data_IF_158648811448
#
_entry.id   IF_158648811448
#
_cell.length_a   1.000
_cell.length_b   1.000
_cell.length_c   1.000
_cell.angle_alpha   90.00
_cell.angle_beta   90.00
_cell.angle_gamma   90.00
#
_symmetry.space_group_name_H-M   'P 1'
#
loop_
_entity.id
_entity.type
_entity.pdbx_description
1 polymer ?
#
# COMPACT_ATOMS: atom_id res chain seq x y z
N UNK A 1 4.76 14.98 9.01
CA UNK A 1 5.33 15.08 7.66
C UNK A 1 4.59 14.07 6.45
N UNK A 2 5.00 13.91 5.35
CA UNK A 2 4.44 12.82 4.61
C UNK A 2 5.34 11.44 4.26
N UNK A 3 5.34 10.36 4.23
CA UNK A 3 5.92 9.55 3.24
C UNK A 3 5.01 8.90 2.07
N UNK A 4 5.63 9.40 0.87
CA UNK A 4 5.45 9.42 -0.37
C UNK A 4 5.67 8.07 -0.92
N UNK A 5 4.26 6.83 -0.84
CA UNK A 5 5.30 5.38 -1.64
C UNK A 5 4.35 5.28 -2.48
N UNK A 6 5.06 4.87 -3.54
CA UNK A 6 4.31 3.90 -4.89
C UNK A 6 4.67 2.67 -4.94
N UNK A 7 3.70 1.54 -5.04
CA UNK A 7 3.45 0.45 -5.15
C UNK A 7 3.14 0.12 -6.53
N UNK A 8 3.53 -0.88 -6.81
CA UNK A 8 3.11 -1.93 -8.43
C UNK A 8 2.65 -2.72 -8.23
N UNK A 9 1.46 -3.33 -8.33
CA UNK A 9 0.50 -4.45 -8.66
C UNK A 9 0.64 -5.00 -9.86
N UNK A 10 0.59 -6.16 -9.92
CA UNK A 10 0.08 -7.14 -11.04
C UNK A 10 -0.93 -8.39 -10.49
N UNK A 11 -2.16 -9.45 -10.75
CA UNK A 11 -2.75 -10.33 -10.93
C UNK A 11 -1.56 -11.47 -11.60
N UNK A 12 -0.81 -12.20 -10.48
CA UNK A 12 -0.59 -13.72 -10.75
C UNK A 12 -2.14 -14.73 -10.94
N UNK A 13 -2.82 -14.53 -10.44
CA UNK A 13 -3.83 -15.36 -10.72
C UNK A 13 -5.39 -14.55 -10.89
N UNK A 14 -6.14 -14.73 -11.06
CA UNK A 14 -7.59 -14.49 -11.02
C UNK A 14 -8.31 -13.68 -10.04
N UNK A 15 -8.70 -12.96 -9.76
CA UNK A 15 -8.88 -12.13 -8.33
C UNK A 15 -10.65 -11.90 -8.14
N UNK A 16 -11.10 -12.54 -6.95
CA UNK A 16 -12.44 -12.56 -7.00
C UNK A 16 -13.40 -11.23 -6.28
N UNK A 17 -12.87 -10.73 -5.94
CA UNK A 17 -12.73 -9.67 -4.91
C UNK A 17 -11.84 -8.37 -4.91
N UNK A 18 -12.50 -7.04 -4.95
CA UNK A 18 -11.88 -6.08 -4.72
C UNK A 18 -11.76 -5.79 -3.56
N UNK A 19 -9.97 -5.79 -3.18
CA UNK A 19 -9.27 -5.83 -1.82
C UNK A 19 -8.53 -4.54 -2.18
N UNK A 20 -8.64 -3.33 -1.06
CA UNK A 20 -7.78 -2.00 -1.14
C UNK A 20 -6.64 -2.50 -0.05
N UNK A 21 -5.47 -2.19 -0.54
CA UNK A 21 -4.53 -2.48 0.74
C UNK A 21 -4.36 -1.12 1.57
N UNK A 22 -4.20 -1.23 2.91
CA UNK A 22 -3.96 -0.23 3.75
C UNK A 22 -2.30 -0.37 4.30
N UNK A 23 -1.40 0.80 3.55
CA UNK A 23 -0.33 0.90 3.78
C UNK A 23 0.01 1.79 5.46
N UNK A 24 0.71 0.56 6.02
CA UNK A 24 1.11 1.38 7.46
C UNK A 24 2.45 1.53 7.84
N UNK A 25 2.78 2.96 9.03
CA UNK A 25 4.23 2.78 9.77
C UNK A 25 3.80 2.15 11.24
N UNK A 26 5.02 1.18 11.34
CA UNK A 26 4.48 0.45 12.65
C UNK A 26 5.78 0.71 13.35
N UNK A 27 5.56 0.97 14.62
CA UNK A 27 7.06 1.58 15.52
C UNK A 27 6.50 0.68 16.57
N UNK A 28 7.86 0.63 17.38
CA UNK A 28 7.84 -0.33 18.88
C UNK A 28 6.69 -0.19 19.94
N UNK A 29 5.60 0.88 19.51
CA UNK A 29 4.36 0.95 20.15
C UNK A 29 3.18 0.91 19.34
N UNK A 30 3.10 0.52 18.08
CA UNK A 30 2.30 -0.04 17.09
C UNK A 30 2.11 1.34 16.12
N UNK A 31 1.18 1.33 15.52
CA UNK A 31 0.70 2.06 14.26
C UNK A 31 0.83 4.01 14.60
N UNK A 32 1.69 4.33 14.26
CA UNK A 32 2.19 5.90 13.78
C UNK A 32 1.72 6.86 12.68
N UNK A 33 1.38 5.55 11.58
CA UNK A 33 0.94 6.40 10.12
C UNK A 33 0.01 5.10 9.63
N UNK A 34 -1.06 5.92 8.93
CA UNK A 34 -2.09 4.95 8.16
C UNK A 34 -2.41 5.61 6.62
N UNK A 35 -1.94 4.86 5.54
CA UNK A 35 -2.17 6.09 3.98
C UNK A 35 -3.82 6.45 4.41
N UNK A 36 -3.82 7.78 3.34
CA UNK A 36 -4.91 8.65 3.38
C UNK A 36 -5.70 7.76 1.96
N UNK A 37 -7.24 7.57 2.48
CA UNK A 37 -8.19 7.27 1.75
C UNK A 37 -8.43 8.92 0.54
N UNK A 38 -8.26 8.49 -0.76
CA UNK A 38 -8.56 9.48 -2.21
C UNK A 38 -9.50 9.17 -2.79
N UNK A 39 -10.35 9.76 -3.19
CA UNK A 39 -11.35 9.73 -4.20
C UNK A 39 -10.67 9.38 -5.63
N UNK A 40 -9.25 10.16 -6.25
CA UNK A 40 -9.08 9.61 -7.36
C UNK A 40 -7.58 8.33 -7.43
N UNK A 41 -8.18 7.42 -6.27
CA UNK A 41 -6.98 6.25 -6.12
C UNK A 41 -7.33 4.90 -7.12
N UNK A 42 -5.72 4.76 -7.44
CA UNK A 42 -5.91 3.89 -9.30
C UNK A 42 -6.61 2.65 -8.91
N UNK A 43 -6.96 2.61 -7.60
CA UNK A 43 -7.64 1.00 -7.26
C UNK A 43 -8.91 1.06 -7.19
N UNK A 44 -9.96 2.15 -6.98
CA UNK A 44 -11.13 2.52 -7.01
C UNK A 44 -11.61 2.98 -8.50
N UNK A 45 -10.46 3.01 -9.59
CA UNK A 45 -10.65 3.58 -10.90
C UNK A 45 -10.56 2.20 -11.70
N UNK A 46 -9.51 1.66 -11.66
CA UNK A 46 -9.66 0.21 -12.26
C UNK A 46 -9.14 -0.57 -10.97
N UNK A 47 -10.25 -1.64 -10.37
CA UNK A 47 -10.08 -2.40 -9.19
C UNK A 47 -9.46 -4.01 -9.59
N UNK A 48 -9.13 -4.81 -8.45
CA UNK A 48 -8.20 -5.91 -8.64
C UNK A 48 -9.04 -6.82 -9.46
N UNK A 49 -10.62 -7.10 -9.15
CA UNK A 49 -10.77 -7.94 -9.99
C UNK A 49 -10.90 -7.72 -11.43
N UNK A 50 -10.68 -6.40 -12.15
CA UNK A 50 -10.18 -6.47 -13.92
C UNK A 50 -9.06 -6.49 -14.04
N UNK A 51 -7.63 -6.89 -12.51
CA UNK A 51 -6.02 -6.82 -13.27
C UNK A 51 -5.65 -7.98 -14.21
N UNK A 52 -6.42 -9.24 -13.84
CA UNK A 52 -6.02 -10.77 -14.53
C UNK A 52 -6.41 -10.86 -16.04
N UNK A 53 -5.30 -10.61 -16.93
CA UNK A 53 -5.21 -11.65 -18.78
C UNK A 53 -4.99 -12.33 -18.05
N UNK A 54 -5.49 -13.29 -19.12
CA UNK A 54 -5.03 -14.80 -19.17
C UNK A 54 -3.46 -15.21 -20.06
N UNK A 55 -4.01 -13.67 -20.82
CA UNK A 55 -2.53 -13.47 -21.76
C UNK A 55 -1.35 -12.68 -20.96
N UNK A 56 -0.65 -13.30 -20.32
CA UNK A 56 0.45 -12.99 -19.63
C UNK A 56 1.44 -11.80 -20.43
N UNK A 57 1.38 -12.05 -21.83
CA UNK A 57 2.16 -10.96 -22.38
C UNK A 57 1.27 -9.59 -22.20
N UNK A 58 0.16 -9.47 -21.92
CA UNK A 58 -1.22 -8.56 -21.69
C UNK A 58 -0.91 -7.62 -20.46
N UNK A 59 -0.54 -8.34 -19.66
CA UNK A 59 -0.97 -8.25 -17.91
C UNK A 59 -0.78 -7.02 -17.56
N UNK A 60 -1.44 -6.57 -16.87
CA UNK A 60 -1.30 -5.16 -16.42
C UNK A 60 -0.50 -5.13 -15.17
N UNK A 61 0.32 -3.93 -15.18
CA UNK A 61 1.38 -3.85 -14.06
C UNK A 61 0.16 -2.32 -13.94
N UNK A 62 -0.22 -2.29 -12.66
CA UNK A 62 -1.22 -0.95 -11.70
C UNK A 62 0.07 0.14 -10.85
N UNK A 63 0.04 0.60 -11.34
CA UNK A 63 0.68 1.71 -10.53
C UNK A 63 -0.49 2.50 -9.21
N UNK A 64 0.15 2.54 -7.95
CA UNK A 64 -0.64 2.76 -6.91
C UNK A 64 0.05 3.93 -6.35
N UNK A 65 0.33 4.79 -6.44
CA UNK A 65 0.57 6.11 -5.35
C UNK A 65 -0.33 6.64 -4.34
N UNK A 66 0.10 6.84 -3.03
CA UNK A 66 -0.67 6.62 -2.02
C UNK A 66 0.92 7.76 -0.62
N UNK A 67 0.03 8.37 0.26
CA UNK A 67 0.58 9.14 1.48
C UNK A 67 0.74 8.67 2.51
N UNK A 68 1.67 8.37 2.97
CA UNK A 68 1.49 7.92 4.46
C UNK A 68 1.55 9.25 5.75
N UNK A 69 1.19 9.47 6.55
CA UNK A 69 0.75 10.30 7.69
C UNK A 69 2.25 10.13 8.15
N UNK A 70 3.23 10.90 8.69
CA UNK A 70 3.56 11.12 9.48
C UNK A 70 3.65 11.90 10.56
N UNK A 71 3.04 11.66 11.94
CA UNK A 71 2.35 12.14 13.01
C UNK A 71 3.48 12.88 13.32
N UNK A 72 3.34 14.41 13.48
CA UNK A 72 3.95 15.44 13.96
C UNK A 72 4.28 14.62 15.89
N UNK A 73 4.19 14.07 16.65
CA UNK A 73 4.85 13.54 17.83
C UNK A 73 5.45 12.25 17.26
N UNK A 74 5.73 11.58 16.25
CA UNK A 74 6.40 10.15 16.11
C UNK A 74 7.60 10.38 16.19
N UNK A 75 8.05 10.04 17.42
CA UNK A 75 9.37 10.02 18.11
C UNK A 75 10.66 9.45 16.91
N UNK A 76 12.52 9.90 16.81
CA UNK A 76 13.05 9.70 16.00
C UNK A 76 13.12 8.46 16.44
N UNK A 77 13.81 7.64 15.43
CA UNK A 77 13.95 6.27 15.44
C UNK A 77 13.62 5.29 13.95
N UNK A 78 13.93 4.06 14.09
CA UNK A 78 13.57 3.18 12.99
C UNK A 78 12.15 2.41 12.95
N UNK A 79 11.30 2.42 12.19
CA UNK A 79 10.11 1.98 11.59
C UNK A 79 10.17 1.23 10.49
N UNK A 80 8.98 0.16 10.38
CA UNK A 80 8.18 -0.79 9.64
C UNK A 80 7.03 -0.04 8.65
N UNK A 81 7.50 -0.16 7.34
CA UNK A 81 6.52 0.46 6.25
C UNK A 81 6.26 -1.51 5.85
N UNK A 82 4.53 -1.16 5.83
CA UNK A 82 3.96 -2.24 5.90
C UNK A 82 2.66 -2.17 5.19
N UNK A 83 2.50 -3.23 3.97
CA UNK A 83 0.94 -3.07 3.38
C UNK A 83 -0.14 -4.48 3.94
N UNK A 84 -0.98 -4.29 4.26
CA UNK A 84 -2.11 -4.87 4.47
C UNK A 84 -2.71 -5.10 3.09
N UNK A 85 -3.43 -6.75 2.91
CA UNK A 85 -4.14 -6.86 2.34
C UNK A 85 -4.87 -7.96 2.21
N UNK A 86 -6.03 -7.54 2.74
CA UNK A 86 -6.78 -8.63 3.50
C UNK A 86 -6.59 -8.63 4.50
N UNK A 87 -6.49 -10.48 4.80
CA UNK A 87 -5.64 -10.81 6.03
C UNK A 87 -4.47 -10.97 6.20
N UNK A 88 -3.51 -11.02 5.30
CA UNK A 88 -2.28 -10.66 4.70
C UNK A 88 -1.64 -9.55 5.01
N UNK A 89 -0.46 -9.47 5.16
CA UNK A 89 0.37 -8.75 5.92
C UNK A 89 2.02 -9.03 5.43
N UNK A 90 2.56 -7.75 4.91
CA UNK A 90 3.97 -7.55 4.14
C UNK A 90 4.45 -6.59 4.44
N UNK A 91 5.84 -6.99 4.65
CA UNK A 91 6.82 -5.92 4.98
C UNK A 91 7.45 -5.14 3.46
N UNK A 92 7.36 -3.75 3.86
CA UNK A 92 7.59 -2.99 2.86
C UNK A 92 9.32 -2.26 2.22
N UNK A 93 10.05 -2.27 4.38
CA UNK A 93 11.04 -2.10 4.03
C UNK A 93 11.09 -1.17 5.35
N UNK A 94 12.61 -0.96 6.11
CA UNK A 94 12.43 0.28 7.01
C UNK A 94 12.65 1.23 6.65
N UNK A 95 11.82 2.46 7.66
CA UNK A 95 12.06 3.89 7.30
C UNK A 95 12.72 4.66 8.71
N UNK A 96 13.61 5.35 8.71
CA UNK A 96 14.15 6.36 9.69
C UNK A 96 13.61 7.35 9.61
N UNK A 97 13.24 7.60 10.73
CA UNK A 97 12.37 9.34 11.55
C UNK A 97 13.43 9.79 11.93
N UNK A 98 13.76 11.35 11.84
CA UNK A 98 14.99 12.13 12.50
C UNK A 98 14.32 12.98 13.03
#
# INVERSE_FOLDING_TARGET
GWLHVTLYWTAAAPISSDVMPVVQLVGPEGVWGVNLDRAGDALKVFPPTQWFNADRASQPIIRHDLDVNLNPVTPPGEYLLVVKVGEEQFVLGEVGVR
#
